data_IF_920574122145
#
_entry.id   IF_920574122145
#
_cell.length_a   1.000
_cell.length_b   1.000
_cell.length_c   1.000
_cell.angle_alpha   90.00
_cell.angle_beta   90.00
_cell.angle_gamma   90.00
#
_symmetry.space_group_name_H-M   'P 1'
#
loop_
_entity.id
_entity.type
_entity.pdbx_description
1 polymer ?
#
# COMPACT_ATOMS: atom_id res chain seq x y z
N UNK A 1 -26.31 1.10 -4.80
CA UNK A 1 -24.66 1.44 -4.85
C UNK A 1 -25.76 3.14 -4.31
N UNK A 2 -25.30 3.91 -3.11
CA UNK A 2 -25.95 4.86 -2.44
C UNK A 2 -24.13 5.23 -2.63
N UNK A 3 -24.09 6.34 -3.47
CA UNK A 3 -22.80 7.14 -3.17
C UNK A 3 -23.27 8.53 -1.89
N UNK A 4 -23.33 8.19 -0.48
CA UNK A 4 -23.18 8.71 0.48
C UNK A 4 -21.81 9.83 0.55
N UNK A 5 -21.91 10.99 0.25
CA UNK A 5 -21.06 12.08 0.61
C UNK A 5 -20.93 12.51 1.58
N UNK A 6 -19.40 12.99 2.03
CA UNK A 6 -18.74 13.22 3.44
C UNK A 6 -19.58 14.19 3.97
N UNK A 7 -20.27 14.94 3.25
CA UNK A 7 -21.55 15.95 3.90
C UNK A 7 -22.62 14.79 5.42
N UNK A 8 -22.56 13.75 5.18
CA UNK A 8 -23.76 13.23 5.62
C UNK A 8 -23.43 12.85 7.19
N UNK A 9 -22.00 12.50 7.41
CA UNK A 9 -21.70 12.43 8.28
C UNK A 9 -21.40 12.97 9.49
N UNK A 10 -22.70 13.30 10.34
CA UNK A 10 -22.84 14.22 11.42
C UNK A 10 -22.25 13.71 12.89
N UNK A 11 -21.99 14.52 14.01
CA UNK A 11 -22.33 14.16 15.90
C UNK A 11 -22.87 13.14 16.04
N UNK A 12 -22.75 11.93 16.20
CA UNK A 12 -23.24 10.74 16.57
C UNK A 12 -24.16 11.32 17.81
N UNK A 13 -25.40 10.94 17.79
CA UNK A 13 -26.38 11.49 18.26
C UNK A 13 -27.18 10.22 19.26
N UNK A 14 -27.08 8.76 18.43
CA UNK A 14 -27.38 7.78 19.03
C UNK A 14 -26.72 6.83 18.68
N UNK A 15 -27.22 5.55 19.62
CA UNK A 15 -26.56 4.32 19.18
C UNK A 15 -27.24 3.29 17.77
N UNK A 16 -27.86 3.72 17.18
CA UNK A 16 -28.27 2.98 15.96
C UNK A 16 -27.23 3.95 14.94
N UNK A 17 -27.39 5.21 15.02
CA UNK A 17 -25.97 5.54 14.18
C UNK A 17 -25.13 5.70 14.19
N UNK A 18 -24.25 5.05 15.56
CA UNK A 18 -23.33 4.60 15.73
C UNK A 18 -22.91 3.34 14.94
N UNK A 19 -23.88 2.60 14.96
CA UNK A 19 -23.96 0.81 14.73
C UNK A 19 -23.71 1.29 13.09
N UNK A 20 -24.71 2.17 12.68
CA UNK A 20 -24.66 2.38 11.07
C UNK A 20 -23.52 2.98 10.84
N UNK A 21 -22.74 3.96 11.32
CA UNK A 21 -21.38 4.19 10.48
C UNK A 21 -20.23 3.08 10.96
N UNK A 22 -20.48 2.36 12.01
CA UNK A 22 -19.78 1.48 12.24
C UNK A 22 -19.74 0.04 10.91
N UNK A 23 -21.10 0.00 10.71
CA UNK A 23 -21.15 -1.42 9.46
C UNK A 23 -20.56 -0.23 7.68
N UNK A 24 -20.72 0.87 7.94
CA UNK A 24 -20.15 1.66 6.16
C UNK A 24 -18.96 1.51 6.00
N UNK A 25 -18.03 1.97 7.39
CA UNK A 25 -17.42 2.26 7.93
C UNK A 25 -16.20 0.84 7.63
N UNK A 26 -16.77 -0.24 8.08
CA UNK A 26 -16.69 -1.60 7.46
C UNK A 26 -16.78 -2.19 6.11
N UNK A 27 -17.79 -1.97 5.68
CA UNK A 27 -17.71 -2.56 4.13
C UNK A 27 -16.69 -2.33 3.35
N UNK A 28 -15.75 -0.85 3.43
CA UNK A 28 -14.53 -0.52 2.62
C UNK A 28 -13.45 -0.76 2.99
N UNK A 29 -13.97 -0.73 4.85
CA UNK A 29 -12.40 -1.20 5.20
C UNK A 29 -11.68 -2.40 4.97
N UNK A 30 -12.62 -3.65 4.75
CA UNK A 30 -11.73 -4.77 4.03
C UNK A 30 -11.09 -4.51 2.49
N UNK A 31 -11.72 -3.18 1.92
CA UNK A 31 -10.79 -3.26 0.81
C UNK A 31 -8.93 -2.27 1.02
N UNK A 32 -9.78 -1.56 1.96
CA UNK A 32 -8.13 -0.33 2.41
C UNK A 32 -7.54 -1.28 3.12
N UNK A 33 -7.43 -2.77 4.06
CA UNK A 33 -6.49 -3.41 4.57
C UNK A 33 -5.60 -4.15 3.55
N UNK A 34 -7.24 -4.61 2.78
CA UNK A 34 -5.59 -5.54 1.44
C UNK A 34 -4.51 -4.51 0.79
N UNK A 35 -5.66 -3.75 0.69
CA UNK A 35 -4.31 -2.41 -0.70
C UNK A 35 -3.30 -2.00 0.42
N UNK A 36 -3.42 -1.85 2.11
CA UNK A 36 -2.36 -1.11 2.81
C UNK A 36 -1.60 -2.76 2.97
N UNK A 37 -1.83 -3.93 2.98
CA UNK A 37 -1.44 -5.32 3.36
C UNK A 37 -0.40 -4.99 2.07
N UNK A 38 -0.51 -4.88 0.84
CA UNK A 38 -0.46 -5.20 -0.25
C UNK A 38 1.27 -4.38 -0.80
N UNK A 39 0.74 -2.85 0.01
CA UNK A 39 1.77 -1.57 -0.17
C UNK A 39 2.88 -2.05 0.63
N UNK A 40 2.21 -2.49 1.78
CA UNK A 40 3.59 -2.52 3.17
C UNK A 40 4.28 -3.91 2.34
N UNK A 41 3.78 -5.12 2.17
CA UNK A 41 4.59 -6.17 1.65
C UNK A 41 5.61 -5.84 0.58
N UNK A 42 5.44 -4.60 -0.51
CA UNK A 42 6.16 -3.94 -1.19
C UNK A 42 7.03 -3.38 -0.88
N UNK A 43 6.93 -2.70 -0.17
CA UNK A 43 7.82 -1.38 0.77
C UNK A 43 8.73 -2.57 1.60
N UNK A 44 8.46 -3.47 2.35
CA UNK A 44 9.40 -4.56 3.14
C UNK A 44 10.24 -5.18 2.17
N UNK A 45 10.03 -5.33 0.71
CA UNK A 45 10.90 -6.25 -0.12
C UNK A 45 11.98 -5.05 -0.61
N UNK A 46 10.95 -3.34 -0.97
CA UNK A 46 12.51 -2.87 -1.05
C UNK A 46 12.76 -2.65 0.25
N UNK A 47 13.15 -2.72 1.21
CA UNK A 47 14.10 -1.98 2.26
C UNK A 47 14.89 -3.76 2.14
N UNK A 48 14.43 -4.48 2.32
CA UNK A 48 15.22 -5.82 2.11
C UNK A 48 16.21 -5.82 0.93
N UNK A 49 15.40 -5.11 -0.03
CA UNK A 49 16.84 -5.11 -1.19
C UNK A 49 17.70 -4.44 -1.22
N UNK A 50 17.26 -2.87 -0.49
CA UNK A 50 17.59 -1.86 -0.26
C UNK A 50 19.05 -2.20 1.32
N UNK A 51 19.04 -3.35 2.12
CA UNK A 51 19.82 -3.26 3.01
C UNK A 51 21.21 -4.40 2.06
N UNK A 52 20.16 -5.35 1.36
CA UNK A 52 21.29 -6.51 0.64
C UNK A 52 21.90 -5.50 -0.60
N UNK A 53 21.37 -4.51 -1.28
CA UNK A 53 22.52 -3.83 -2.41
C UNK A 53 23.93 -2.96 -0.89
N UNK A 54 22.98 -2.51 -0.16
CA UNK A 54 24.18 -1.89 0.99
C UNK A 54 25.26 -2.35 1.19
N UNK A 55 24.99 -4.25 1.52
CA UNK A 55 26.04 -5.03 1.72
C UNK A 55 26.86 -6.07 0.86
N UNK A 56 26.44 -5.75 -0.43
CA UNK A 56 26.70 -6.61 -1.47
C UNK A 56 27.78 -5.61 -2.14
N UNK A 57 27.33 -4.07 -2.39
CA UNK A 57 27.66 -3.01 -3.01
C UNK A 57 28.88 -1.73 -2.30
N UNK A 58 29.61 -2.09 -1.39
CA UNK A 58 30.86 -1.15 -0.67
C UNK A 58 31.34 -0.56 -1.75
N UNK A 59 30.85 -0.09 -2.92
CA UNK A 59 31.48 0.61 -4.03
C UNK A 59 32.03 0.10 -4.98
N UNK A 60 31.90 -1.41 -5.81
CA UNK A 60 32.62 -2.02 -6.70
C UNK A 60 31.69 -1.56 -7.88
N UNK A 61 32.78 -1.16 -9.02
CA UNK A 61 32.16 -0.79 -10.26
C UNK A 61 30.84 -2.41 -10.63
N UNK A 62 31.05 -3.25 -10.71
CA UNK A 62 30.28 -3.96 -10.74
C UNK A 62 29.26 -3.95 -10.70
N UNK A 63 28.31 -3.16 -9.37
CA UNK A 63 26.99 -3.19 -8.95
C UNK A 63 26.07 -2.57 -9.79
N UNK A 64 26.44 -1.47 -10.58
CA UNK A 64 26.07 -0.46 -11.86
C UNK A 64 25.15 -1.10 -12.91
N UNK A 65 25.94 -2.67 -13.13
CA UNK A 65 25.20 -3.48 -13.85
C UNK A 65 24.05 -4.23 -13.20
N UNK A 66 24.03 -4.57 -12.49
CA UNK A 66 22.89 -5.42 -11.85
C UNK A 66 21.85 -4.45 -11.21
N UNK A 67 21.98 -3.07 -10.95
CA UNK A 67 20.77 -2.09 -10.64
C UNK A 67 19.91 -2.20 -12.18
N UNK A 68 20.69 -1.84 -13.03
CA UNK A 68 19.73 -1.42 -14.21
C UNK A 68 19.20 -2.62 -14.94
N UNK A 69 19.39 -3.98 -14.51
CA UNK A 69 18.10 -5.19 -14.39
C UNK A 69 17.01 -4.96 -14.16
N UNK A 70 17.01 -4.90 -12.45
CA UNK A 70 16.10 -4.82 -11.14
C UNK A 70 15.25 -3.30 -11.49
N UNK A 71 15.64 -2.15 -11.65
CA UNK A 71 14.31 -1.28 -12.13
C UNK A 71 13.70 -1.69 -13.23
N UNK A 72 14.21 -2.53 -14.25
CA UNK A 72 12.94 -2.96 -15.45
C UNK A 72 11.73 -3.44 -14.72
N UNK A 73 12.18 -4.79 -13.89
CA UNK A 73 11.12 -5.50 -13.22
C UNK A 73 10.34 -5.40 -12.71
N UNK A 74 11.23 -4.11 -11.77
CA UNK A 74 10.07 -3.19 -10.48
C UNK A 74 9.52 -2.78 -11.58
N UNK A 75 9.28 -1.83 -12.77
CA UNK A 75 8.37 -1.19 -13.37
C UNK A 75 7.53 -2.13 -13.77
N UNK A 76 8.00 -3.12 -14.49
CA UNK A 76 6.52 -4.58 -15.06
C UNK A 76 5.92 -4.56 -13.85
N UNK A 77 6.13 -4.16 -12.92
CA UNK A 77 5.30 -4.82 -11.71
C UNK A 77 4.36 -3.78 -11.01
N UNK A 78 4.55 -2.66 -11.63
CA UNK A 78 4.26 -1.06 -11.58
C UNK A 78 2.64 -1.09 -11.93
N UNK A 79 2.54 -1.89 -13.01
CA UNK A 79 1.86 -1.58 -14.31
C UNK A 79 1.01 -3.10 -14.73
N UNK A 80 0.41 -3.41 -13.72
CA UNK A 80 -1.00 -4.11 -15.04
C UNK A 80 -2.23 -4.39 -14.54
N UNK A 81 -2.66 -2.85 -14.12
CA UNK A 81 -4.48 -2.53 -14.29
C UNK A 81 -4.31 -1.27 -14.68
#
# INVERSE_FOLDING_TARGET
CAYFSIREYVTVVSYEQRQSYHNDFNAEYDKYRKLRAHLHSITRRFTELGTKLKLFCPGSKECQVKKYKTVKTVSSLSYPF
#
